data_IF_932112795161
#
_entry.id   IF_932112795161
#
_cell.length_a   1.000
_cell.length_b   1.000
_cell.length_c   1.000
_cell.angle_alpha   90.00
_cell.angle_beta   90.00
_cell.angle_gamma   90.00
#
_symmetry.space_group_name_H-M   'P 1'
#
loop_
_entity.id
_entity.type
_entity.pdbx_description
1 polymer ?
#
# COMPACT_ATOMS: atom_id res chain seq x y z
N UNK A 1 -8.27 6.13 -18.65
CA UNK A 1 -9.49 6.09 -18.35
C UNK A 1 -10.20 7.45 -17.64
N UNK A 2 -11.64 7.90 -17.59
CA UNK A 2 -12.37 8.09 -16.76
C UNK A 2 -12.24 7.77 -15.35
N UNK A 3 -11.93 8.40 -13.98
CA UNK A 3 -11.93 8.28 -12.41
C UNK A 3 -13.08 7.23 -11.96
N UNK A 4 -14.36 7.81 -12.43
CA UNK A 4 -15.26 6.51 -11.99
C UNK A 4 -15.13 5.22 -12.35
N UNK A 5 -14.73 5.66 -13.44
CA UNK A 5 -14.71 3.74 -14.00
C UNK A 5 -13.70 2.87 -13.44
N UNK A 6 -12.22 3.40 -13.27
CA UNK A 6 -11.47 3.53 -12.14
C UNK A 6 -12.25 2.98 -10.69
N UNK A 7 -13.08 3.67 -10.13
CA UNK A 7 -13.11 3.44 -9.39
C UNK A 7 -14.43 2.12 -8.63
N UNK A 8 -14.97 1.96 -10.20
CA UNK A 8 -15.88 1.23 -9.65
C UNK A 8 -15.36 -0.12 -10.06
N UNK A 9 -14.16 -0.31 -11.41
CA UNK A 9 -13.43 -1.47 -11.08
C UNK A 9 -12.43 -2.01 -10.16
N UNK A 10 -11.95 -1.08 -9.53
CA UNK A 10 -11.40 -0.99 -8.05
C UNK A 10 -11.96 -1.46 -6.83
N UNK A 11 -13.42 -1.14 -7.00
CA UNK A 11 -14.94 -1.77 -6.13
C UNK A 11 -14.73 -3.27 -6.22
N UNK A 12 -14.95 -3.63 -7.82
CA UNK A 12 -15.60 -4.81 -8.00
C UNK A 12 -13.97 -5.83 -7.93
N UNK A 13 -12.59 -5.40 -7.76
CA UNK A 13 -11.65 -6.16 -7.33
C UNK A 13 -11.59 -6.32 -6.10
N UNK A 14 -11.90 -5.14 -5.12
CA UNK A 14 -11.75 -5.17 -3.77
C UNK A 14 -12.88 -6.13 -3.47
N UNK A 15 -14.10 -6.31 -3.57
CA UNK A 15 -15.20 -7.25 -3.16
C UNK A 15 -14.65 -8.65 -3.69
N UNK A 16 -13.79 -9.17 -4.60
CA UNK A 16 -13.31 -10.47 -4.81
C UNK A 16 -12.66 -10.96 -3.84
N UNK A 17 -11.53 -9.70 -3.74
CA UNK A 17 -10.50 -10.23 -2.98
C UNK A 17 -10.59 -10.25 -1.91
N UNK A 18 -11.86 -9.44 -1.09
CA UNK A 18 -12.69 -10.12 0.05
C UNK A 18 -13.28 -11.26 0.26
N UNK A 19 -13.82 -11.69 -0.98
CA UNK A 19 -15.00 -13.11 -0.65
C UNK A 19 -13.82 -14.29 -0.90
N UNK A 20 -12.52 -14.06 -1.41
CA UNK A 20 -11.55 -15.10 -1.75
C UNK A 20 -10.05 -14.76 -1.98
N UNK A 21 -9.68 -14.49 -0.47
CA UNK A 21 -8.17 -13.44 -0.43
C UNK A 21 -6.93 -14.85 -1.21
N UNK A 22 -7.33 -15.93 -0.98
CA UNK A 22 -5.96 -16.72 -1.64
C UNK A 22 -6.11 -16.49 -3.63
N UNK A 23 -7.14 -16.49 -4.11
CA UNK A 23 -7.58 -16.48 -5.41
C UNK A 23 -6.99 -15.31 -5.56
N UNK A 24 -5.99 -15.55 -6.87
CA UNK A 24 -5.18 -14.32 -7.84
C UNK A 24 -5.86 -13.83 -8.46
N UNK A 25 -6.39 -12.35 -8.65
CA UNK A 25 -7.61 -11.51 -9.43
C UNK A 25 -6.66 -10.71 -10.54
N UNK A 26 -6.95 -11.02 -11.72
CA UNK A 26 -6.28 -10.27 -13.08
C UNK A 26 -7.29 -8.85 -12.94
N UNK A 27 -6.40 -7.89 -12.24
CA UNK A 27 -6.80 -6.27 -12.24
C UNK A 27 -6.38 -5.79 -13.50
N UNK A 28 -6.86 -4.74 -14.34
CA UNK A 28 -6.18 -4.07 -15.46
C UNK A 28 -5.10 -2.95 -14.58
N UNK A 29 -3.79 -3.08 -15.28
CA UNK A 29 -2.91 -2.27 -14.51
C UNK A 29 -3.44 -0.58 -14.17
N UNK A 30 -3.92 0.13 -14.72
CA UNK A 30 -4.34 1.25 -14.66
C UNK A 30 -5.44 0.82 -13.13
N UNK A 31 -6.25 0.07 -12.86
CA UNK A 31 -6.82 -0.03 -11.93
C UNK A 31 -5.83 -0.50 -10.76
N UNK A 32 -5.08 -1.22 -11.18
CA UNK A 32 -4.35 -1.81 -9.76
C UNK A 32 -3.14 -0.79 -9.78
N UNK A 33 -2.31 0.49 -10.38
CA UNK A 33 -1.73 0.92 -10.18
C UNK A 33 -2.80 2.34 -9.20
N UNK A 34 -4.29 2.53 -9.68
CA UNK A 34 -5.25 3.53 -8.48
C UNK A 34 -5.30 2.44 -7.42
N UNK A 35 -5.05 1.00 -7.29
CA UNK A 35 -5.37 0.64 -5.82
C UNK A 35 -4.13 0.80 -4.85
N UNK A 36 -3.06 1.17 -5.97
CA UNK A 36 -1.84 1.22 -4.65
C UNK A 36 -1.11 -0.04 -5.20
N UNK A 37 -1.26 -1.16 -5.59
CA UNK A 37 -0.97 -2.76 -6.13
C UNK A 37 0.86 -2.68 -6.12
N UNK A 38 1.14 -1.06 -6.86
CA UNK A 38 2.78 -1.26 -6.51
C UNK A 38 3.20 -0.17 -5.81
N UNK A 39 2.78 0.45 -5.26
CA UNK A 39 3.19 1.21 -4.26
C UNK A 39 4.65 0.59 -3.26
N UNK A 40 5.94 0.91 -3.87
CA UNK A 40 6.71 0.14 -2.51
C UNK A 40 7.01 1.19 -1.17
N UNK A 41 6.06 0.11 -0.39
CA UNK A 41 5.73 0.30 1.13
C UNK A 41 7.66 0.11 1.83
N UNK A 42 8.45 -0.31 1.72
CA UNK A 42 9.74 -0.27 1.44
C UNK A 42 10.77 1.14 2.30
N UNK A 43 11.03 1.24 3.66
CA UNK A 43 11.32 2.18 4.15
C UNK A 43 12.83 2.30 3.20
N UNK A 44 12.52 3.89 2.77
CA UNK A 44 14.18 4.31 2.02
C UNK A 44 14.50 4.76 2.64
N UNK A 45 16.14 4.66 2.43
CA UNK A 45 17.31 5.18 2.68
C UNK A 45 16.94 6.82 3.56
N UNK A 46 16.40 7.43 2.75
CA UNK A 46 16.04 8.75 3.10
C UNK A 46 14.99 8.76 4.19
N UNK A 47 14.01 7.93 4.50
CA UNK A 47 13.37 7.73 5.27
C UNK A 47 14.26 7.15 7.20
N UNK A 48 15.17 6.74 6.41
CA UNK A 48 16.37 6.60 7.83
C UNK A 48 17.23 7.73 8.20
N UNK A 49 17.33 8.58 7.79
CA UNK A 49 18.40 9.71 8.04
C UNK A 49 17.26 10.66 9.07
N UNK A 50 15.74 10.92 8.92
CA UNK A 50 14.83 11.39 9.88
C UNK A 50 14.71 10.62 11.55
N UNK A 51 15.20 9.34 11.26
CA UNK A 51 14.87 8.88 12.19
C UNK A 51 16.27 8.45 13.81
N UNK A 52 17.03 9.20 13.22
CA UNK A 52 18.27 9.27 14.28
C UNK A 52 18.24 10.32 15.12
N UNK A 53 16.77 10.49 15.95
CA UNK A 53 16.94 11.59 17.40
C UNK A 53 16.22 10.87 18.10
N UNK A 54 16.34 10.27 19.16
CA UNK A 54 16.07 10.28 20.57
C UNK A 54 15.40 9.23 21.27
N UNK A 55 16.65 7.81 21.33
CA UNK A 55 16.50 6.95 22.65
C UNK A 55 17.41 6.18 22.93
N UNK A 56 18.39 7.63 23.75
CA UNK A 56 19.44 7.42 24.73
C UNK A 56 18.96 6.86 25.95
N UNK A 57 18.27 6.13 26.99
CA UNK A 57 18.41 5.64 28.05
C UNK A 57 19.47 6.50 29.48
N UNK A 58 18.76 6.73 30.45
CA UNK A 58 18.89 7.10 31.43
C UNK A 58 18.25 6.42 32.80
N UNK A 59 18.27 5.32 33.52
CA UNK A 59 17.66 4.60 34.47
C UNK A 59 19.24 5.04 35.27
N UNK A 60 19.23 5.35 36.57
CA UNK A 60 20.16 5.29 37.56
C UNK A 60 21.02 6.35 37.63
N UNK A 61 20.64 7.60 39.09
CA UNK A 61 21.76 7.79 40.15
C UNK A 61 20.37 8.32 41.21
#
# INVERSE_FOLDING_TARGET
MERETLKAAARAVDVQASENPSLGIPADPEVADFMGAFEETAVSLDDLDDGHEGEESGHGA
#
